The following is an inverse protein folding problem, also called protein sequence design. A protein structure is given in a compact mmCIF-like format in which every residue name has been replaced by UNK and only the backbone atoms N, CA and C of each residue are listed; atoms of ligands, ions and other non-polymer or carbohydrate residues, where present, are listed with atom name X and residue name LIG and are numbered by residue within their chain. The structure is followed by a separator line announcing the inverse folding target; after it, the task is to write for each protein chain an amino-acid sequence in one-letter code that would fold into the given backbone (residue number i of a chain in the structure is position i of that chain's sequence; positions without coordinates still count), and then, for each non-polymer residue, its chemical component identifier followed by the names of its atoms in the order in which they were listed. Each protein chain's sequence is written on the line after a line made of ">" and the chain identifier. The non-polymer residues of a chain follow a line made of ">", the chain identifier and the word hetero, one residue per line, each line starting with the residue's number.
data_IF_432038700572
#
_entry.id   IF_432038700572
#
_cell.length_a   1.000
_cell.length_b   1.000
_cell.length_c   1.000
_cell.angle_alpha   90.00
_cell.angle_beta   90.00
_cell.angle_gamma   90.00
#
_symmetry.space_group_name_H-M   'P 1'
#
loop_
_entity.id
_entity.type
_entity.pdbx_description
1 polymer ?
#
# COMPACT_ATOMS: atom_id res chain seq x y z
N UNK A 1 -8.50 14.32 -14.48
CA UNK A 1 -8.61 12.86 -14.04
C UNK A 1 -10.17 12.21 -13.43
N UNK A 2 -11.09 13.17 -13.87
CA UNK A 2 -12.85 13.15 -13.62
C UNK A 2 -13.48 12.34 -14.44
N UNK A 3 -12.71 12.43 -16.23
CA UNK A 3 -13.51 11.48 -17.28
C UNK A 3 -13.10 10.09 -16.46
N UNK A 4 -12.65 9.17 -16.02
CA UNK A 4 -11.85 8.10 -16.09
C UNK A 4 -13.23 7.03 -14.95
N UNK A 5 -13.93 7.89 -14.19
CA UNK A 5 -14.99 7.17 -13.32
C UNK A 5 -14.24 6.71 -11.81
N UNK A 6 -13.75 7.18 -10.99
CA UNK A 6 -12.81 6.75 -10.00
C UNK A 6 -13.73 5.34 -9.18
N UNK A 7 -13.00 5.44 -8.03
CA UNK A 7 -13.88 3.95 -6.80
C UNK A 7 -15.23 4.09 -7.11
N UNK A 8 -15.96 2.92 -7.21
CA UNK A 8 -17.40 3.44 -6.51
C UNK A 8 -17.44 3.66 -4.92
N UNK A 9 -18.56 4.27 -4.91
CA UNK A 9 -18.84 5.10 -3.73
C UNK A 9 -18.85 4.12 -2.38
N UNK A 10 -18.86 2.91 -2.83
CA UNK A 10 -18.71 1.85 -1.40
C UNK A 10 -17.39 0.71 -1.42
N UNK A 11 -16.63 1.68 -2.14
CA UNK A 11 -15.42 0.78 -2.15
C UNK A 11 -14.22 1.88 -1.67
N UNK A 12 -13.36 1.18 -1.30
CA UNK A 12 -12.46 2.53 -0.57
C UNK A 12 -10.91 1.89 -0.43
N UNK A 13 -10.04 2.93 -0.72
CA UNK A 13 -9.18 2.55 -0.48
C UNK A 13 -8.17 2.64 0.72
N UNK A 14 -7.57 1.77 1.28
CA UNK A 14 -6.97 1.82 2.78
C UNK A 14 -6.09 2.48 2.72
N UNK A 15 -5.06 2.72 2.07
CA UNK A 15 -4.20 4.23 1.97
C UNK A 15 -4.75 5.36 2.52
N UNK A 16 -6.13 5.54 1.62
CA UNK A 16 -6.56 6.51 1.53
C UNK A 16 -7.67 7.15 2.74
N UNK A 17 -8.18 5.99 3.18
CA UNK A 17 -9.11 5.58 4.20
C UNK A 17 -8.09 5.86 5.59
N UNK A 18 -6.70 5.52 5.89
CA UNK A 18 -6.23 5.80 7.14
C UNK A 18 -5.61 7.35 6.99
N UNK A 19 -6.13 8.14 5.58
CA UNK A 19 -5.06 9.69 6.18
C UNK A 19 -4.12 9.99 5.55
N UNK A 20 -3.86 9.16 3.98
CA UNK A 20 -2.34 8.96 3.56
C UNK A 20 -1.21 9.10 3.96
N UNK A 21 -1.08 8.56 4.99
CA UNK A 21 0.18 7.93 5.60
C UNK A 21 1.15 8.32 4.73
N UNK A 22 2.31 9.31 4.86
CA UNK A 22 3.66 9.32 3.94
C UNK A 22 4.39 8.09 4.17
N UNK A 23 4.79 7.71 5.30
CA UNK A 23 5.53 6.56 5.72
C UNK A 23 5.35 4.93 4.84
N UNK A 24 4.08 4.95 4.43
CA UNK A 24 4.01 3.75 3.95
C UNK A 24 3.31 4.09 2.42
N UNK A 25 3.20 5.49 1.85
CA UNK A 25 3.07 5.94 0.18
C UNK A 25 3.50 5.51 -0.63
N UNK A 26 4.94 4.94 -1.04
CA UNK A 26 5.02 4.35 -2.03
C UNK A 26 5.51 2.89 -2.07
N UNK A 27 5.16 1.72 -2.66
CA UNK A 27 5.38 0.52 -2.83
C UNK A 27 6.12 0.10 -3.84
N UNK A 28 6.92 0.88 -4.07
CA UNK A 28 8.03 0.91 -5.04
C UNK A 28 8.55 1.97 -5.94
N UNK A 29 10.28 2.06 -5.09
CA UNK A 29 10.80 3.41 -5.17
C UNK A 29 12.08 3.04 -5.55
N UNK A 30 12.42 3.56 -6.61
CA UNK A 30 14.21 3.27 -6.94
C UNK A 30 15.18 4.02 -6.68
N UNK A 31 14.48 5.41 -5.46
CA UNK A 31 15.55 5.95 -4.73
C UNK A 31 16.30 4.76 -3.81
N UNK A 32 15.18 4.11 -2.96
CA UNK A 32 15.41 3.29 -1.66
C UNK A 32 16.09 1.49 -2.15
N UNK A 33 15.20 1.16 -2.97
CA UNK A 33 15.44 -0.02 -3.88
C UNK A 33 16.31 -0.24 -4.77
N UNK A 34 17.56 -0.92 -4.53
CA UNK A 34 18.57 -1.19 -5.65
C UNK A 34 18.37 -2.03 -6.50
N UNK A 35 17.32 -3.52 -6.44
CA UNK A 35 17.11 -4.61 -7.21
C UNK A 35 17.39 -4.47 -8.06
N UNK A 36 17.02 -3.56 -8.78
CA UNK A 36 16.74 -3.21 -10.34
C UNK A 36 18.04 -2.45 -10.96
N UNK A 37 18.75 -1.61 -9.97
CA UNK A 37 19.55 -1.01 -10.62
C UNK A 37 18.85 0.25 -12.08
N UNK A 38 18.19 0.65 -11.74
CA UNK A 38 17.14 1.54 -12.37
C UNK A 38 18.24 3.07 -11.74
N UNK A 39 18.80 4.03 -12.80
CA UNK A 39 19.71 5.26 -12.57
C UNK A 39 18.65 6.49 -12.25
N UNK A 40 17.20 6.15 -12.50
CA UNK A 40 16.47 7.44 -12.18
C UNK A 40 15.51 7.02 -10.65
N UNK A 41 15.36 8.22 -10.21
CA UNK A 41 14.81 7.96 -9.04
C UNK A 41 13.29 8.39 -9.59
N UNK A 42 11.95 7.18 -8.99
CA UNK A 42 10.97 7.06 -9.53
C UNK A 42 10.90 6.08 -8.36
N UNK A 43 9.20 6.76 -8.27
CA UNK A 43 8.42 6.04 -7.20
C UNK A 43 6.68 6.57 -7.36
N UNK A 44 6.30 5.31 -7.13
CA UNK A 44 4.83 4.88 -7.25
C UNK A 44 4.40 4.30 -5.94
N UNK A 45 2.92 4.22 -6.00
CA UNK A 45 2.21 3.38 -5.03
C UNK A 45 1.02 2.28 -6.13
N UNK A 46 2.33 1.40 -6.80
CA UNK A 46 1.62 0.62 -7.50
C UNK A 46 0.96 -0.66 -6.74
N UNK A 47 1.44 -0.83 -5.35
CA UNK A 47 0.78 -1.84 -4.73
C UNK A 47 -0.85 -1.44 -3.58
N UNK A 48 -1.77 -1.53 -3.71
CA UNK A 48 -2.87 -1.08 -3.15
C UNK A 48 -3.60 -1.84 -2.83
N UNK A 49 -4.62 -1.92 -1.65
CA UNK A 49 -5.63 -2.56 -0.63
C UNK A 49 -7.07 -1.78 -0.92
N UNK A 50 -7.87 -2.69 -1.70
CA UNK A 50 -9.25 -1.95 -1.30
C UNK A 50 -10.02 -3.10 -0.47
N UNK A 51 -10.89 -2.04 -0.21
CA UNK A 51 -12.05 -3.04 0.94
C UNK A 51 -13.42 -2.27 0.39
N UNK A 52 -14.38 -3.03 0.85
CA UNK A 52 -15.85 -2.84 0.71
C UNK A 52 -16.79 -2.78 2.35
N UNK A 53 -17.08 -2.00 3.29
CA UNK A 53 -17.81 -2.59 4.41
C UNK A 53 -19.04 -3.03 3.98
N UNK A 54 -19.77 -4.27 4.77
CA UNK A 54 -20.84 -4.88 4.35
C UNK A 54 -22.03 -3.70 4.06
N UNK A 55 -23.22 -3.52 3.85
CA UNK A 55 -24.24 -2.62 3.85
C UNK A 55 -25.03 -2.86 5.44
N UNK A 56 -25.27 -3.98 5.59
CA UNK A 56 -25.08 -4.42 7.25
C UNK A 56 -24.49 -6.21 8.07
N UNK A 57 -24.57 -5.88 9.21
CA UNK A 57 -23.73 -6.53 10.22
C UNK A 57 -22.37 -6.60 9.82
N UNK A 58 -21.65 -7.10 10.43
CA UNK A 58 -20.11 -6.95 10.59
C UNK A 58 -19.03 -6.09 9.70
N UNK A 59 -18.61 -5.28 9.95
CA UNK A 59 -17.30 -4.11 9.51
C UNK A 59 -16.00 -4.51 9.85
N UNK A 60 -15.37 -4.51 8.43
CA UNK A 60 -13.58 -4.58 8.52
C UNK A 60 -13.62 -2.95 8.80
N UNK A 61 -12.59 -2.86 9.51
CA UNK A 61 -12.46 -1.53 9.89
C UNK A 61 -10.72 -1.54 9.86
N UNK A 62 -9.94 -0.71 8.58
CA UNK A 62 -8.37 -1.08 8.56
C UNK A 62 -7.64 0.12 9.85
N UNK A 63 -6.92 0.11 10.42
CA UNK A 63 -6.50 0.20 11.39
C UNK A 63 -4.85 1.12 11.48
N UNK A 64 -4.00 0.22 10.86
CA UNK A 64 -2.77 0.63 10.44
C UNK A 64 -2.44 0.14 9.08
N UNK A 65 -1.31 0.95 8.23
CA UNK A 65 -0.80 0.08 7.39
C UNK A 65 0.37 0.53 7.31
N UNK A 66 1.74 -0.34 6.92
CA UNK A 66 3.17 -0.19 7.29
C UNK A 66 3.35 -0.81 5.60
N UNK A 67 4.64 -0.66 5.38
CA UNK A 67 5.79 -1.33 4.78
C UNK A 67 6.13 -2.38 5.54
N UNK A 68 6.45 -3.57 4.50
CA UNK A 68 7.47 -4.78 5.05
C UNK A 68 8.92 -4.75 3.81
N UNK A 69 9.72 -5.78 4.55
CA UNK A 69 10.85 -5.93 3.22
C UNK A 69 11.71 -4.80 3.38
N UNK A 70 11.55 -3.87 3.86
CA UNK A 70 12.67 -2.73 3.84
C UNK A 70 14.38 -2.95 4.14
N UNK A 71 14.66 -4.24 4.49
CA UNK A 71 15.81 -4.58 5.04
C UNK A 71 16.61 -5.52 3.74
N UNK A 72 17.82 -5.30 3.60
CA UNK A 72 18.58 -6.29 2.65
C UNK A 72 19.04 -7.40 3.78
N UNK A 73 18.82 -8.86 2.20
CA UNK A 73 19.24 -9.86 2.97
C UNK A 73 20.61 -9.85 2.86
N UNK A 74 21.63 -11.27 3.51
CA UNK A 74 22.18 -11.31 3.09
C UNK A 74 23.43 -11.05 1.64
N UNK A 75 22.78 -11.11 0.82
CA UNK A 75 23.43 -11.03 -0.17
C UNK A 75 23.54 -9.77 -1.00
N UNK A 76 22.86 -8.65 0.17
CA UNK A 76 22.90 -7.45 -0.32
C UNK A 76 21.93 -7.00 -1.26
N UNK A 77 20.62 -7.09 -1.65
CA UNK A 77 19.50 -7.25 -1.86
C UNK A 77 18.21 -6.88 -1.19
N UNK A 78 17.68 -6.15 -1.48
CA UNK A 78 16.24 -6.52 -0.55
C UNK A 78 15.04 -7.43 -1.14
N UNK A 79 14.63 -8.18 -0.37
CA UNK A 79 13.31 -9.17 -0.97
C UNK A 79 12.77 -9.48 -2.14
N UNK A 80 12.51 -8.03 -2.48
CA UNK A 80 11.80 -7.61 -3.97
C UNK A 80 11.91 -6.40 -4.36
N UNK A 81 12.05 -5.85 -5.50
CA UNK A 81 12.29 -4.38 -6.07
C UNK A 81 10.89 -3.71 -5.27
N UNK A 82 9.76 -4.40 -4.99
CA UNK A 82 8.45 -3.80 -4.32
C UNK A 82 9.00 -3.99 -2.74
N UNK A 83 7.86 -2.78 -2.04
CA UNK A 83 7.89 -3.31 -0.57
C UNK A 83 6.66 -3.90 -0.41
N UNK A 84 6.52 -4.73 0.57
CA UNK A 84 5.31 -5.45 1.15
C UNK A 84 4.50 -4.40 1.77
N UNK A 85 3.12 -4.65 1.97
CA UNK A 85 2.47 -3.63 2.53
C UNK A 85 1.91 -4.93 4.15
N UNK A 86 1.93 -4.63 5.00
CA UNK A 86 1.23 -4.72 6.13
C UNK A 86 0.08 -4.26 6.84
N UNK A 87 -0.77 -4.91 6.58
CA UNK A 87 -2.48 -4.11 7.18
C UNK A 87 -3.20 -4.63 8.27
N UNK A 88 -3.11 -4.24 9.30
CA UNK A 88 -3.84 -4.53 10.28
C UNK A 88 -5.81 -4.17 10.19
N UNK A 89 -6.35 -4.93 10.42
CA UNK A 89 -8.58 -4.90 10.35
C UNK A 89 -8.83 -5.44 11.51
N UNK A 90 -9.81 -4.40 12.12
CA UNK A 90 -10.33 -4.98 12.90
C UNK A 90 -12.20 -5.42 12.36
N UNK A 91 -12.55 -6.57 13.00
CA UNK A 91 -13.89 -7.02 12.38
C UNK A 91 -14.69 -7.22 13.42
N UNK A 92 -15.38 -5.66 13.10
CA UNK A 92 -16.66 -5.90 14.54
C UNK A 92 -18.01 -6.94 14.08
N UNK A 93 -18.40 -7.70 14.97
CA UNK A 93 -19.02 -8.74 14.63
C UNK A 93 -20.62 -7.98 14.77
#
# INVERSE_FOLDING_TARGET
>A
VTNLGGLPNNIKDVWEFLGKPQHCRYTWDTQYNTNLDIAHNCKMRFDRIYFRPAVKGGRFIPRSMDLIGLEKLECGKFPSDHWGILCNFDAIL
#
